data_IF_819156129858
#
_entry.id   IF_819156129858
#
_cell.length_a   1.000
_cell.length_b   1.000
_cell.length_c   1.000
_cell.angle_alpha   90.00
_cell.angle_beta   90.00
_cell.angle_gamma   90.00
#
_symmetry.space_group_name_H-M   'P 1'
#
loop_
_entity.id
_entity.type
_entity.pdbx_description
1 polymer ?
#
# COMPACT_ATOMS: atom_id res chain seq x y z
N UNK A 1 -13.46 3.03 19.40
CA UNK A 1 -12.92 4.31 19.38
C UNK A 1 -11.73 4.49 19.94
N UNK A 2 -10.86 6.09 19.51
CA UNK A 2 -10.02 6.19 19.89
C UNK A 2 -10.39 6.97 20.99
N UNK A 3 -10.06 6.67 22.26
CA UNK A 3 -10.78 6.41 23.70
C UNK A 3 -9.55 6.97 24.90
N UNK A 4 -8.01 6.56 24.42
CA UNK A 4 -7.09 6.95 25.49
C UNK A 4 -6.10 8.33 25.12
N UNK A 5 -5.60 8.44 25.78
CA UNK A 5 -4.12 9.99 25.54
C UNK A 5 -2.72 9.02 24.93
N UNK A 6 -2.67 7.79 25.15
CA UNK A 6 -2.12 7.33 24.57
C UNK A 6 -2.38 5.79 24.10
N UNK A 7 -1.60 5.32 23.13
CA UNK A 7 -2.41 3.78 21.91
C UNK A 7 -0.97 3.45 21.49
N UNK A 8 -0.43 2.04 21.85
CA UNK A 8 0.59 1.42 21.07
C UNK A 8 0.07 1.10 19.66
N UNK A 9 0.93 1.52 18.42
CA UNK A 9 0.56 0.98 17.20
C UNK A 9 1.67 -0.41 17.24
N UNK A 10 2.62 -0.55 16.99
CA UNK A 10 3.62 -0.98 17.22
C UNK A 10 5.11 -0.87 18.18
N UNK A 11 5.25 -1.82 18.83
CA UNK A 11 6.71 -2.19 19.48
C UNK A 11 7.54 -3.28 19.50
N UNK A 12 8.64 -2.79 20.03
CA UNK A 12 9.89 -3.79 20.77
C UNK A 12 10.54 -3.38 22.24
N UNK A 13 9.70 -2.31 22.58
CA UNK A 13 9.69 -1.62 24.10
C UNK A 13 10.19 -0.06 24.10
N UNK A 14 10.34 0.48 25.72
CA UNK A 14 10.60 1.29 25.52
C UNK A 14 12.55 2.12 25.79
N UNK A 15 12.20 3.01 26.32
CA UNK A 15 13.72 3.72 26.01
C UNK A 15 14.64 3.90 24.95
N UNK A 16 15.82 2.55 24.98
CA UNK A 16 16.33 2.21 23.85
C UNK A 16 15.91 1.38 22.86
N UNK A 17 14.65 0.94 23.32
CA UNK A 17 13.89 -0.37 22.45
C UNK A 17 13.47 1.09 20.84
N UNK A 18 12.35 0.53 20.74
CA UNK A 18 11.55 1.21 19.42
C UNK A 18 10.41 1.35 19.36
N UNK A 19 9.32 2.39 19.39
CA UNK A 19 7.88 2.03 18.94
C UNK A 19 7.09 3.40 18.29
N UNK A 20 6.40 2.88 17.34
CA UNK A 20 5.33 3.96 17.25
C UNK A 20 3.89 4.05 18.13
N UNK A 21 3.56 5.31 18.07
CA UNK A 21 2.02 5.09 19.14
C UNK A 21 1.78 6.53 18.70
N UNK A 22 0.22 6.51 19.18
CA UNK A 22 -0.67 7.55 19.44
C UNK A 22 -0.39 8.67 20.52
N UNK A 23 -0.11 9.69 20.55
CA UNK A 23 -0.48 10.52 21.70
C UNK A 23 -1.39 11.48 21.87
N UNK A 24 -2.41 10.88 22.28
CA UNK A 24 -3.67 11.37 22.10
C UNK A 24 -4.51 12.55 22.93
N UNK A 25 -3.42 12.73 24.32
CA UNK A 25 -3.73 13.91 24.94
C UNK A 25 -3.13 14.89 24.00
N UNK A 26 -2.24 15.30 23.17
CA UNK A 26 -2.16 16.08 22.76
C UNK A 26 -2.71 16.82 21.32
N UNK A 27 -2.79 18.27 21.17
CA UNK A 27 -3.60 19.18 20.80
C UNK A 27 -3.22 19.82 19.86
N UNK A 28 -3.37 19.42 18.23
CA UNK A 28 -3.89 18.19 17.73
C UNK A 28 -3.33 16.58 18.29
N UNK A 29 -4.10 15.84 18.58
CA UNK A 29 -3.65 14.04 18.55
C UNK A 29 -2.90 13.90 17.40
N UNK A 30 -1.52 13.47 17.86
CA UNK A 30 -0.46 13.22 17.01
C UNK A 30 0.30 11.48 17.06
N UNK A 31 0.70 10.93 15.81
CA UNK A 31 1.37 9.76 15.74
C UNK A 31 2.80 10.38 16.95
N UNK A 32 3.27 9.53 16.82
CA UNK A 32 4.87 9.50 17.48
C UNK A 32 5.84 8.27 17.50
N UNK A 33 7.16 8.66 17.22
CA UNK A 33 7.73 7.51 16.82
C UNK A 33 9.49 7.44 18.01
N UNK A 34 9.52 6.40 18.70
CA UNK A 34 11.14 6.70 19.61
C UNK A 34 11.30 5.53 19.18
N UNK A 35 13.00 5.87 18.06
CA UNK A 35 13.61 5.00 17.53
C UNK A 35 15.26 5.19 18.69
N UNK A 36 15.27 4.88 19.82
CA UNK A 36 15.88 4.48 20.70
C UNK A 36 16.98 5.65 21.60
N UNK A 37 16.29 6.93 21.39
CA UNK A 37 16.47 8.17 22.32
C UNK A 37 14.98 8.86 22.45
N UNK A 38 14.31 8.15 22.95
CA UNK A 38 12.90 9.00 23.61
C UNK A 38 11.87 9.31 22.10
N UNK A 39 11.31 10.13 22.35
CA UNK A 39 9.89 10.12 21.40
C UNK A 39 10.93 11.82 20.85
N UNK A 40 10.50 11.72 19.21
CA UNK A 40 10.64 12.63 18.14
C UNK A 40 9.95 14.00 18.88
N UNK A 41 10.16 15.35 18.40
CA UNK A 41 9.81 16.22 19.13
C UNK A 41 8.17 16.47 18.62
N UNK A 42 7.36 17.01 18.90
CA UNK A 42 5.54 17.41 18.45
C UNK A 42 6.10 18.17 17.45
N UNK A 43 5.34 17.95 16.24
CA UNK A 43 5.03 18.08 14.69
C UNK A 43 3.94 18.93 14.36
N UNK A 44 2.70 18.69 15.50
CA UNK A 44 1.46 19.64 15.01
C UNK A 44 0.41 18.81 13.85
N UNK A 45 1.12 18.05 13.30
CA UNK A 45 0.06 17.40 11.97
C UNK A 45 -0.93 16.14 12.66
N UNK A 46 -2.16 16.62 12.74
CA UNK A 46 -3.14 16.08 13.17
C UNK A 46 -3.33 14.64 12.49
N UNK A 47 -3.07 13.34 13.23
CA UNK A 47 -3.64 11.98 12.56
C UNK A 47 -5.08 11.77 13.17
N UNK A 48 -5.90 11.87 11.89
CA UNK A 48 -7.43 11.63 12.75
C UNK A 48 -7.53 9.90 12.69
N UNK A 49 -8.06 9.27 13.43
CA UNK A 49 -8.46 7.52 13.04
C UNK A 49 -10.02 7.36 13.48
N UNK A 50 -10.34 6.35 13.04
CA UNK A 50 -11.51 5.94 13.16
C UNK A 50 -12.73 7.04 13.08
N UNK A 51 -12.53 7.81 11.98
CA UNK A 51 -13.81 8.99 11.32
C UNK A 51 -14.15 8.34 10.40
N UNK A 52 -15.52 8.64 10.07
CA UNK A 52 -16.17 8.37 8.97
C UNK A 52 -16.51 9.34 8.22
N UNK A 53 -16.00 9.37 6.77
CA UNK A 53 -15.41 7.97 6.07
C UNK A 53 -13.81 7.50 7.06
N UNK A 54 -13.91 6.41 7.27
CA UNK A 54 -13.04 5.79 7.80
C UNK A 54 -11.38 6.00 6.62
N UNK A 55 -10.92 6.58 7.52
CA UNK A 55 -9.28 6.72 6.60
C UNK A 55 -8.37 6.30 7.49
N UNK A 56 -7.35 5.76 6.31
CA UNK A 56 -5.92 5.12 6.11
C UNK A 56 -4.99 6.36 6.25
N UNK A 57 -3.86 5.39 7.24
CA UNK A 57 -2.65 7.06 7.70
C UNK A 57 -1.29 5.44 6.67
N UNK A 58 -0.35 6.13 6.01
CA UNK A 58 0.51 5.54 6.10
C UNK A 58 1.65 6.23 7.11
N UNK A 59 2.66 5.47 8.16
CA UNK A 59 3.14 5.50 9.12
C UNK A 59 4.55 4.78 9.36
N UNK A 60 5.66 5.99 9.00
CA UNK A 60 7.08 4.87 8.86
C UNK A 60 7.95 5.60 9.93
N UNK A 61 8.60 5.07 10.65
CA UNK A 61 10.06 5.53 11.79
C UNK A 61 10.82 4.85 11.35
N UNK A 62 12.11 5.97 11.35
CA UNK A 62 13.24 5.60 10.74
C UNK A 62 14.19 6.15 11.56
N UNK A 63 15.28 4.87 12.01
CA UNK A 63 16.49 5.35 12.41
C UNK A 63 17.59 5.15 11.76
N UNK A 64 18.20 6.20 11.54
CA UNK A 64 19.53 6.00 10.74
C UNK A 64 20.83 6.11 11.75
N UNK A 65 21.71 5.04 12.42
CA UNK A 65 22.94 5.43 13.02
C UNK A 65 24.40 5.85 12.08
N UNK A 66 24.46 6.22 10.88
CA UNK A 66 24.81 6.94 9.85
C UNK A 66 24.93 8.66 10.12
N UNK A 67 23.85 8.91 10.49
CA UNK A 67 22.95 10.20 10.50
C UNK A 67 23.08 10.74 11.82
N UNK A 68 22.86 9.75 12.88
CA UNK A 68 22.59 9.86 14.02
C UNK A 68 21.27 10.39 14.73
N UNK A 69 20.21 10.02 13.26
CA UNK A 69 18.75 10.59 13.86
C UNK A 69 17.56 9.47 13.67
N UNK A 70 17.04 9.85 13.87
CA UNK A 70 15.35 9.36 13.95
C UNK A 70 14.27 10.05 13.38
N UNK A 71 13.31 9.74 12.99
CA UNK A 71 12.67 10.62 12.01
C UNK A 71 11.07 9.52 11.63
N UNK A 72 9.98 10.73 12.17
CA UNK A 72 8.36 10.20 11.58
C UNK A 72 8.40 10.69 10.22
N UNK A 73 7.76 9.54 9.26
CA UNK A 73 7.07 10.16 8.83
C UNK A 73 5.50 9.66 8.14
N UNK A 74 4.66 10.65 8.12
CA UNK A 74 3.10 10.42 8.33
C UNK A 74 3.26 10.79 6.65
N UNK A 75 2.09 9.79 6.01
CA UNK A 75 1.61 9.61 4.55
C UNK A 75 2.80 10.27 3.52
N UNK A 76 4.06 10.13 3.64
CA UNK A 76 4.97 9.71 3.05
C UNK A 76 5.96 10.89 3.04
N UNK A 77 5.24 11.60 3.56
CA UNK A 77 6.10 13.03 4.04
C UNK A 77 6.62 12.91 5.40
N UNK A 78 7.79 13.74 5.69
CA UNK A 78 8.61 13.77 6.63
C UNK A 78 7.98 14.71 7.87
N UNK A 79 7.40 14.17 8.88
CA UNK A 79 6.82 15.30 10.14
C UNK A 79 8.03 15.84 11.18
N UNK A 80 8.78 14.93 11.27
CA UNK A 80 9.27 15.11 12.90
C UNK A 80 10.74 14.28 12.61
N UNK A 81 11.40 14.94 13.24
CA UNK A 81 13.20 14.56 13.44
C UNK A 81 14.34 14.54 14.89
N UNK A 82 14.60 14.11 14.79
CA UNK A 82 15.65 14.18 16.37
C UNK A 82 16.88 13.04 16.40
N UNK A 83 17.71 14.04 17.36
CA UNK A 83 18.85 13.45 17.31
C UNK A 83 19.22 11.91 18.46
N UNK A 84 19.91 11.23 17.60
CA UNK A 84 20.37 10.09 18.73
C UNK A 84 19.21 8.44 18.16
N UNK A 85 19.96 8.18 17.54
CA UNK A 85 19.39 6.67 16.66
C UNK A 85 20.19 5.91 17.69
N UNK A 86 19.81 5.14 18.82
CA UNK A 86 20.70 5.08 20.21
C UNK A 86 19.78 3.44 20.34
N UNK A 87 19.34 2.80 18.84
CA UNK A 87 18.57 1.69 19.19
C UNK A 87 19.38 0.00 20.04
N UNK A 88 18.56 -0.51 20.52
CA UNK A 88 19.22 -1.55 21.48
C UNK A 88 17.98 -2.53 21.64
N UNK A 89 18.96 -3.63 21.67
CA UNK A 89 17.68 -5.01 21.98
C UNK A 89 18.25 -5.55 23.10
N UNK A 90 16.36 -5.11 23.40
CA UNK A 90 16.21 -5.56 25.03
C UNK A 90 15.27 -6.50 25.25
N UNK A 91 15.37 -7.76 25.14
CA UNK A 91 15.07 -8.99 24.68
C UNK A 91 13.48 -8.43 24.42
N UNK A 92 12.71 -7.46 24.75
CA UNK A 92 11.61 -7.59 24.51
C UNK A 92 10.74 -8.75 23.23
N UNK A 93 9.85 -9.73 22.79
CA UNK A 93 9.08 -9.53 21.76
C UNK A 93 8.63 -8.27 21.27
N UNK A 94 8.79 -8.30 20.00
CA UNK A 94 8.13 -7.31 19.56
C UNK A 94 6.42 -7.40 19.16
N UNK A 95 5.72 -6.57 19.29
CA UNK A 95 4.20 -6.53 19.16
C UNK A 95 3.47 -5.85 18.76
N UNK A 96 2.01 -5.80 17.71
CA UNK A 96 1.65 -5.12 17.27
C UNK A 96 0.35 -4.56 18.06
N UNK A 97 -0.31 -3.69 18.04
CA UNK A 97 -1.43 -3.39 18.86
C UNK A 97 -1.38 -2.95 20.47
N UNK A 98 0.11 -3.40 21.30
CA UNK A 98 0.17 -3.53 22.16
C UNK A 98 1.28 -3.02 22.29
N UNK A 99 1.92 -2.82 24.06
CA UNK A 99 3.17 -2.36 24.28
C UNK A 99 4.34 -3.53 25.29
N UNK A 100 5.10 -4.03 25.14
CA UNK A 100 5.70 -5.03 25.73
C UNK A 100 6.07 -4.71 27.44
N UNK A 101 6.52 -3.63 27.11
CA UNK A 101 7.15 -3.12 29.04
C UNK A 101 5.92 -2.17 29.16
N UNK A 102 4.51 -2.21 29.45
CA UNK A 102 3.80 -1.38 29.64
C UNK A 102 2.87 -1.76 29.59
N UNK A 103 1.44 -2.05 30.68
CA UNK A 103 0.21 -2.39 30.15
C UNK A 103 -1.09 -1.03 30.27
N UNK A 104 -1.68 -1.33 29.38
CA UNK A 104 -3.22 -0.19 29.25
C UNK A 104 -3.13 0.47 28.36
N UNK A 105 -2.46 -0.19 27.13
CA UNK A 105 -1.69 0.78 26.09
C UNK A 105 -1.89 0.53 24.98
N UNK A 106 -3.07 -0.48 24.43
CA UNK A 106 -3.44 -0.88 23.22
C UNK A 106 -4.37 -0.04 22.42
N UNK A 107 -3.44 -0.67 21.07
CA UNK A 107 -4.33 0.15 20.30
C UNK A 107 -5.77 -0.40 19.92
N UNK A 108 -6.67 0.72 19.67
CA UNK A 108 -7.67 0.31 18.92
C UNK A 108 -8.47 0.53 17.27
N UNK A 109 -7.99 -0.25 16.39
CA UNK A 109 -8.04 0.18 15.38
C UNK A 109 -7.13 -0.33 14.21
N UNK A 110 -7.36 -0.69 13.20
CA UNK A 110 -7.24 -1.63 11.81
C UNK A 110 -5.75 -1.13 12.16
N UNK A 111 -5.19 -2.23 11.14
CA UNK A 111 -3.60 -2.10 10.84
C UNK A 111 -3.42 -3.34 9.91
N UNK A 112 -2.75 -2.49 8.72
CA UNK A 112 -2.55 -2.96 7.59
C UNK A 112 -1.26 -3.43 7.25
N UNK A 113 -0.44 -4.09 6.38
CA UNK A 113 0.71 -3.74 6.14
C UNK A 113 2.20 -3.19 6.68
N UNK A 114 2.47 -4.60 7.73
CA UNK A 114 3.15 -3.67 8.33
C UNK A 114 4.71 -4.78 7.66
N UNK A 115 5.52 -3.76 8.11
CA UNK A 115 6.87 -4.26 7.68
C UNK A 115 7.98 -3.85 8.62
N UNK A 116 9.28 -4.18 8.08
CA UNK A 116 10.38 -3.95 9.13
C UNK A 116 11.70 -4.08 8.53
N UNK A 117 12.27 -2.91 8.00
CA UNK A 117 13.95 -3.14 7.11
C UNK A 117 14.86 -2.96 8.01
N UNK A 118 15.72 -4.10 7.59
CA UNK A 118 17.51 -4.19 8.63
C UNK A 118 18.20 -2.82 8.38
N UNK A 119 17.55 -1.81 7.41
CA UNK A 119 18.55 -0.64 7.28
C UNK A 119 17.18 0.53 7.02
N UNK A 120 17.97 2.18 7.52
CA UNK A 120 17.33 3.20 7.27
C UNK A 120 17.09 3.34 5.61
N UNK A 121 15.66 3.92 5.21
CA UNK A 121 15.01 4.03 4.60
C UNK A 121 15.26 5.14 3.87
N UNK A 122 15.49 5.63 2.66
CA UNK A 122 15.80 6.91 2.31
C UNK A 122 13.93 7.45 1.85
N UNK A 123 14.03 8.79 1.74
CA UNK A 123 12.59 9.61 2.00
C UNK A 123 12.31 9.27 0.87
N UNK A 124 12.19 8.98 -0.39
CA UNK A 124 11.67 8.29 -1.81
C UNK A 124 11.53 7.50 -1.40
N UNK A 125 11.92 6.08 -0.76
CA UNK A 125 11.59 5.15 -0.80
C UNK A 125 9.83 4.59 0.27
N UNK A 126 10.37 5.63 1.39
CA UNK A 126 9.10 5.76 1.96
C UNK A 126 8.09 6.71 1.45
N UNK A 127 8.31 7.76 0.72
CA UNK A 127 7.64 8.30 -0.54
C UNK A 127 6.75 7.03 -1.48
N UNK A 128 7.41 6.42 -1.92
CA UNK A 128 7.21 5.23 -3.30
C UNK A 128 6.54 3.95 -2.60
N UNK A 129 6.89 3.97 -1.20
CA UNK A 129 5.83 2.62 -0.46
C UNK A 129 4.81 3.60 -0.23
N UNK A 130 4.20 4.60 0.44
CA UNK A 130 2.87 5.52 0.58
C UNK A 130 2.56 5.28 -1.18
N UNK A 131 2.91 5.48 -2.13
CA UNK A 131 2.54 5.86 -3.13
C UNK A 131 0.99 6.23 -3.78
N UNK A 132 1.07 7.97 -2.69
CA UNK A 132 0.00 8.86 -2.50
C UNK A 132 -1.48 8.29 -1.66
N UNK A 133 -1.25 7.08 -1.09
CA UNK A 133 -2.48 6.80 -0.23
C UNK A 133 -2.74 5.65 -0.67
N UNK A 134 -2.39 4.82 -1.83
CA UNK A 134 -2.50 3.58 -2.72
C UNK A 134 -2.20 2.11 -1.79
N UNK A 135 -0.73 2.93 -1.50
CA UNK A 135 0.36 2.09 -0.92
C UNK A 135 1.03 1.04 -1.92
N UNK A 136 2.12 0.57 -1.40
CA UNK A 136 2.63 -0.21 -2.30
C UNK A 136 3.01 -1.66 -2.21
N UNK A 137 2.52 -2.82 -2.52
CA UNK A 137 2.72 -4.38 -1.68
C UNK A 137 4.02 -4.50 -1.66
N UNK A 138 4.19 -5.66 -0.34
CA UNK A 138 5.59 -5.96 -0.75
C UNK A 138 6.53 -6.79 -1.51
N UNK A 139 5.34 -7.35 -2.68
CA UNK A 139 5.75 -7.97 -3.80
C UNK A 139 6.59 -6.40 -5.17
N UNK A 140 5.47 -5.77 -5.03
CA UNK A 140 6.00 -4.58 -5.92
C UNK A 140 7.39 -3.90 -5.29
N UNK A 141 7.23 -3.96 -4.02
CA UNK A 141 9.04 -3.14 -3.66
C UNK A 141 10.40 -4.20 -3.38
N UNK A 142 9.60 -5.85 -3.87
CA UNK A 142 10.53 -6.56 -4.09
C UNK A 142 10.89 -6.61 -5.80
N UNK A 143 10.10 -6.04 -6.04
CA UNK A 143 10.22 -6.01 -7.84
C UNK A 143 9.96 -7.82 -8.30
N UNK A 144 8.98 -8.18 -7.29
CA UNK A 144 8.32 -10.02 -7.86
C UNK A 144 7.26 -9.52 -8.12
N UNK A 145 6.19 -8.34 -8.22
CA UNK A 145 5.07 -8.33 -8.68
C UNK A 145 5.23 -8.34 -10.18
N UNK A 146 4.33 -8.79 -10.91
CA UNK A 146 3.94 -9.35 -11.81
C UNK A 146 3.21 -8.42 -12.39
N UNK A 147 3.58 -7.29 -13.37
CA UNK A 147 3.20 -6.32 -14.19
C UNK A 147 1.62 -6.44 -14.43
N UNK A 148 1.10 -5.54 -14.39
CA UNK A 148 -0.26 -5.82 -14.86
C UNK A 148 -0.67 -5.61 -16.00
N UNK A 149 -0.22 -6.59 -17.17
CA UNK A 149 -0.23 -6.04 -18.16
C UNK A 149 -0.54 -7.26 -19.59
N UNK A 150 -1.32 -6.84 -20.75
CA UNK A 150 -1.55 -8.30 -21.44
C UNK A 150 0.01 -9.25 -21.79
N UNK A 151 -0.83 -10.15 -21.79
CA UNK A 151 0.35 -11.43 -21.74
C UNK A 151 0.30 -11.64 -23.15
N UNK A 152 -0.95 -11.76 -24.10
CA UNK A 152 -1.43 -12.35 -25.17
C UNK A 152 -2.02 -11.81 -25.84
N UNK A 153 -2.18 -11.54 -26.66
CA UNK A 153 -2.99 -11.37 -28.15
C UNK A 153 -3.00 -11.80 -29.04
N UNK A 154 -4.14 -13.05 -29.06
CA UNK A 154 -4.55 -13.70 -30.53
C UNK A 154 -6.06 -13.06 -31.02
N UNK A 155 -5.16 -12.91 -32.35
CA UNK A 155 -6.57 -12.64 -33.48
C UNK A 155 -6.58 -14.02 -34.54
N UNK A 156 -7.53 -14.66 -34.69
CA UNK A 156 -7.97 -15.51 -35.49
C UNK A 156 -9.16 -14.60 -37.09
N UNK A 157 -8.35 -14.58 -37.92
CA UNK A 157 -8.59 -14.24 -39.50
C UNK A 157 -10.03 -15.09 -39.74
N UNK A 158 -10.37 -16.16 -39.67
CA UNK A 158 -11.56 -17.20 -39.91
C UNK A 158 -12.47 -16.77 -39.08
N UNK A 159 -12.23 -16.45 -37.77
CA UNK A 159 -13.58 -16.19 -36.80
C UNK A 159 -13.99 -13.99 -36.98
N UNK A 160 -12.84 -14.26 -37.31
CA UNK A 160 -12.96 -12.42 -37.22
C UNK A 160 -13.17 -12.08 -35.80
N UNK A 161 -12.28 -12.54 -34.40
CA UNK A 161 -12.04 -12.65 -33.21
C UNK A 161 -10.96 -12.60 -32.56
N UNK A 162 -11.06 -12.42 -31.61
CA UNK A 162 -9.85 -12.18 -30.65
C UNK A 162 -9.94 -13.00 -29.08
N UNK A 163 -8.26 -13.05 -28.86
CA UNK A 163 -8.63 -14.01 -27.22
C UNK A 163 -7.70 -13.03 -26.62
N UNK A 164 -7.65 -12.75 -25.87
CA UNK A 164 -7.07 -11.45 -24.52
C UNK A 164 -6.78 -12.02 -23.64
N UNK A 165 -5.21 -12.32 -22.67
CA UNK A 165 -4.59 -12.90 -21.74
C UNK A 165 -4.55 -11.93 -21.11
N UNK A 166 -4.09 -11.96 -19.49
CA UNK A 166 -3.28 -10.90 -19.26
C UNK A 166 -3.18 -11.32 -17.79
N UNK A 167 -1.73 -10.47 -17.15
CA UNK A 167 -1.66 -11.07 -15.27
C UNK A 167 -2.93 -10.81 -14.65
N UNK A 168 -3.59 -11.55 -13.81
CA UNK A 168 -4.76 -10.89 -13.42
C UNK A 168 -4.19 -10.99 -11.60
N UNK A 169 -4.90 -10.95 -10.38
CA UNK A 169 -5.36 -11.33 -8.90
C UNK A 169 -6.48 -12.13 -8.87
N UNK A 170 -6.23 -12.55 -7.56
CA UNK A 170 -7.61 -13.76 -6.99
C UNK A 170 -8.60 -12.91 -7.03
N UNK A 171 -10.07 -13.59 -7.09
CA UNK A 171 -11.40 -12.90 -6.61
C UNK A 171 -11.54 -11.81 -6.86
N UNK A 172 -11.01 -11.06 -7.99
CA UNK A 172 -11.16 -9.48 -8.88
C UNK A 172 -11.84 -9.95 -9.69
N UNK A 173 -12.67 -8.77 -10.17
CA UNK A 173 -13.66 -8.63 -11.69
C UNK A 173 -12.94 -7.58 -12.17
N UNK A 174 -12.90 -7.33 -13.52
CA UNK A 174 -12.25 -6.93 -14.51
C UNK A 174 -13.23 -6.16 -15.97
N UNK A 175 -12.55 -4.86 -15.97
CA UNK A 175 -13.27 -4.35 -17.28
C UNK A 175 -12.57 -4.36 -18.60
N UNK A 176 -12.97 -4.38 -19.73
CA UNK A 176 -12.03 -4.72 -21.42
C UNK A 176 -12.89 -3.51 -21.97
N UNK A 177 -11.94 -2.80 -22.18
CA UNK A 177 -12.32 -1.76 -23.05
C UNK A 177 -11.69 -1.97 -24.73
N UNK A 178 -12.05 -1.46 -25.83
CA UNK A 178 -11.63 -1.03 -26.78
C UNK A 178 -11.46 0.38 -27.55
N UNK A 179 -10.69 0.28 -28.18
CA UNK A 179 -10.26 1.90 -29.21
C UNK A 179 -9.47 1.60 -30.43
N UNK A 180 -9.98 2.67 -31.40
CA UNK A 180 -8.98 2.81 -32.87
C UNK A 180 -8.13 4.19 -32.82
N UNK A 181 -7.91 4.81 -31.33
CA UNK A 181 -7.11 5.91 -31.51
C UNK A 181 -6.29 5.96 -30.72
N UNK A 182 -6.15 4.95 -29.51
CA UNK A 182 -5.66 4.36 -27.78
C UNK A 182 -5.48 6.10 -27.07
N UNK A 183 -6.76 6.89 -27.28
CA UNK A 183 -6.96 8.07 -26.47
C UNK A 183 -8.43 7.92 -26.01
N UNK A 184 -9.03 7.41 -26.77
CA UNK A 184 -10.80 7.58 -25.86
C UNK A 184 -11.03 6.13 -25.86
N UNK A 185 -11.43 5.31 -25.07
CA UNK A 185 -11.79 4.13 -24.34
C UNK A 185 -13.54 4.41 -23.80
N UNK A 186 -14.33 4.75 -24.75
CA UNK A 186 -15.74 5.27 -24.03
C UNK A 186 -16.61 4.07 -24.06
N UNK A 187 -16.01 3.33 -24.58
CA UNK A 187 -17.06 2.05 -25.12
C UNK A 187 -16.40 0.58 -24.19
N UNK A 188 -16.80 0.01 -22.74
CA UNK A 188 -16.78 -1.48 -22.81
C UNK A 188 -17.21 -2.55 -23.57
N UNK A 189 -16.21 -3.70 -23.47
CA UNK A 189 -16.92 -5.12 -24.04
C UNK A 189 -17.42 -6.04 -23.27
N UNK A 190 -16.87 -5.93 -21.90
CA UNK A 190 -17.72 -6.23 -20.68
C UNK A 190 -16.52 -5.76 -19.46
N UNK A 191 -17.82 -5.37 -18.35
CA UNK A 191 -17.56 -4.66 -17.15
C UNK A 191 -16.94 -6.12 -16.24
N UNK A 192 -17.55 -7.20 -16.15
CA UNK A 192 -17.49 -8.26 -15.25
C UNK A 192 -16.98 -9.43 -15.11
N UNK A 193 -15.82 -9.22 -15.97
CA UNK A 193 -15.01 -10.31 -16.55
C UNK A 193 -14.35 -11.13 -15.19
N UNK A 194 -14.43 -12.34 -14.45
CA UNK A 194 -14.36 -12.85 -13.00
C UNK A 194 -12.63 -13.03 -13.50
N UNK A 195 -11.67 -13.05 -12.47
CA UNK A 195 -10.37 -13.35 -12.73
C UNK A 195 -10.56 -15.16 -12.32
N UNK A 196 -9.56 -15.69 -13.52
CA UNK A 196 -9.06 -17.38 -13.36
C UNK A 196 -8.34 -17.53 -12.25
N UNK A 197 -7.55 -16.44 -11.41
CA UNK A 197 -6.29 -16.59 -10.67
C UNK A 197 -5.84 -15.70 -11.05
N UNK A 198 -4.20 -15.76 -11.06
CA UNK A 198 -3.05 -15.27 -11.78
C UNK A 198 -3.09 -14.29 -12.68
N UNK A 199 -3.61 -15.28 -13.77
CA UNK A 199 -3.58 -14.81 -15.15
C UNK A 199 -5.34 -14.78 -15.83
N UNK A 200 -6.09 -14.44 -16.26
CA UNK A 200 -7.23 -14.34 -16.83
C UNK A 200 -6.77 -14.31 -18.86
N UNK A 201 -7.72 -15.53 -19.10
CA UNK A 201 -7.59 -15.15 -20.38
C UNK A 201 -9.30 -15.38 -20.86
N UNK A 202 -9.43 -14.15 -21.69
CA UNK A 202 -10.85 -13.86 -22.18
C UNK A 202 -11.24 -13.90 -23.67
N UNK A 203 -12.37 -14.37 -24.25
CA UNK A 203 -13.05 -14.97 -23.78
C UNK A 203 -12.53 -16.93 -23.76
N UNK A 204 -13.64 -17.19 -23.00
CA UNK A 204 -12.52 -19.32 -22.70
C UNK A 204 -11.59 -19.66 -23.51
N UNK A 205 -11.22 -20.50 -23.41
CA UNK A 205 -10.45 -21.56 -25.05
C UNK A 205 -11.08 -21.55 -26.02
N UNK A 206 -12.52 -21.92 -25.93
CA UNK A 206 -12.79 -22.36 -27.17
C UNK A 206 -14.00 -21.62 -27.61
N UNK A 207 -13.45 -20.17 -27.59
CA UNK A 207 -14.55 -18.94 -27.91
C UNK A 207 -13.34 -17.91 -28.27
N UNK A 208 -14.10 -16.99 -29.13
CA UNK A 208 -13.51 -15.57 -29.65
C UNK A 208 -14.22 -14.22 -29.07
N UNK A 209 -13.62 -12.82 -28.99
CA UNK A 209 -14.68 -12.28 -28.54
C UNK A 209 -14.73 -11.42 -29.98
N UNK A 210 -15.67 -11.73 -30.70
CA UNK A 210 -16.06 -10.80 -32.01
C UNK A 210 -15.36 -9.62 -32.01
N UNK A 211 -14.71 -9.20 -33.29
CA UNK A 211 -14.90 -8.17 -33.73
C UNK A 211 -15.41 -6.87 -33.45
N UNK A 212 -15.03 -5.78 -32.14
CA UNK A 212 -16.02 -5.00 -32.16
C UNK A 212 -16.51 -4.13 -32.53
N UNK A 213 -15.60 -3.87 -34.56
CA UNK A 213 -15.55 -3.03 -35.11
C UNK A 213 -14.63 -3.61 -36.24
N UNK A 214 -16.20 -3.96 -37.36
CA UNK A 214 -15.93 -4.25 -38.15
C UNK A 214 -15.31 -3.55 -39.38
N UNK A 215 -13.91 -3.67 -39.90
CA UNK A 215 -13.34 -3.06 -41.38
C UNK A 215 -12.72 -1.94 -40.81
N UNK A 216 -12.02 -1.97 -38.84
CA UNK A 216 -11.34 -1.44 -38.88
C UNK A 216 -9.80 -1.10 -39.09
N UNK A 217 -9.20 -0.88 -39.52
CA UNK A 217 -7.42 -1.22 -39.38
C UNK A 217 -6.75 -0.94 -38.66
N UNK A 218 -7.16 -0.96 -37.53
CA UNK A 218 -6.59 -1.07 -36.32
C UNK A 218 -7.11 -1.06 -35.17
N UNK A 219 -6.88 -1.56 -33.53
CA UNK A 219 -7.68 -1.89 -32.86
C UNK A 219 -6.74 -1.89 -31.09
N UNK A 220 -7.28 -1.16 -30.58
CA UNK A 220 -6.60 -1.36 -28.95
C UNK A 220 -7.20 -1.66 -28.08
N UNK A 221 -7.13 -2.60 -27.39
CA UNK A 221 -7.17 -3.09 -26.03
C UNK A 221 -6.89 -2.41 -24.67
N UNK A 222 -7.74 -2.66 -23.71
CA UNK A 222 -7.01 -1.74 -22.23
C UNK A 222 -8.13 -2.85 -21.10
N UNK A 223 -7.34 -2.94 -20.36
CA UNK A 223 -8.00 -4.16 -19.07
C UNK A 223 -7.67 -3.08 -17.93
N UNK A 224 -9.26 -3.11 -17.07
CA UNK A 224 -8.77 -2.55 -15.50
C UNK A 224 -9.40 -3.22 -14.83
N UNK A 225 -8.56 -2.91 -13.67
CA UNK A 225 -8.89 -4.09 -12.32
C UNK A 225 -10.24 -3.24 -11.89
N UNK A 226 -11.61 -3.49 -11.78
CA UNK A 226 -12.58 -2.88 -11.06
C UNK A 226 -12.44 -3.19 -9.45
N UNK A 227 -12.96 -1.67 -8.95
CA UNK A 227 -12.66 -1.55 -7.63
C UNK A 227 -13.41 -2.40 -6.36
#
# INVERSE_FOLDING_TARGET
>A
MIDKSWQCLIAKGEGNGWRVHRRGGDNPPEMTFTGGNGDVDRHNVAMTVGEDPETWHHVAGVTDSSTQEQILYLDGEEVARKSGATLADRGNPMRIGDNPDAANRNWQGKVDDVAIWGRALAPFEVADIWNGGDGKSIEEMLGLAIPFEFTNIIYNAAEDGFRLEWNSKPNKTYALFFSESLEEFDADIDDSITSQGETTVYPGEDEWLPNPLEGAPKLFFRIEENQ
#
